data_IF_659802271319
#
_entry.id   IF_659802271319
#
_cell.length_a   1.000
_cell.length_b   1.000
_cell.length_c   1.000
_cell.angle_alpha   90.00
_cell.angle_beta   90.00
_cell.angle_gamma   90.00
#
_symmetry.space_group_name_H-M   'P 1'
#
loop_
_entity.id
_entity.type
_entity.pdbx_description
1 polymer ?
#
# COMPACT_ATOMS: atom_id res chain seq x y z
N UNK A 1 -0.20 13.70 -23.58
CA UNK A 1 -0.95 14.27 -22.22
C UNK A 1 -1.84 12.80 -21.39
N UNK A 2 -3.17 12.10 -21.93
CA UNK A 2 -3.37 11.73 -21.05
C UNK A 2 -3.02 10.51 -20.33
N UNK A 3 -1.60 9.93 -20.57
CA UNK A 3 -1.21 8.60 -20.08
C UNK A 3 -0.41 9.67 -18.66
N UNK A 4 0.01 10.27 -18.81
CA UNK A 4 1.18 11.52 -18.24
C UNK A 4 -0.36 12.06 -16.80
N UNK A 5 -1.03 11.85 -17.28
CA UNK A 5 -1.94 12.93 -16.04
C UNK A 5 -3.07 11.72 -15.31
N UNK A 6 -3.26 10.83 -15.86
CA UNK A 6 -3.54 9.22 -15.20
C UNK A 6 -2.12 8.91 -14.74
N UNK A 7 -1.48 8.78 -15.13
CA UNK A 7 0.21 8.16 -13.93
C UNK A 7 0.27 9.12 -12.68
N UNK A 8 -0.05 10.64 -12.78
CA UNK A 8 0.13 11.61 -11.66
C UNK A 8 -1.32 11.26 -10.84
N UNK A 9 -2.03 11.48 -11.00
CA UNK A 9 -3.74 10.99 -10.72
C UNK A 9 -3.75 10.17 -9.67
N UNK A 10 -2.73 9.07 -10.30
CA UNK A 10 -2.59 7.08 -9.41
C UNK A 10 -1.46 7.19 -8.54
N UNK A 11 -0.39 8.13 -8.41
CA UNK A 11 0.80 8.27 -8.00
C UNK A 11 0.35 9.13 -6.67
N UNK A 12 -0.26 10.43 -7.24
CA UNK A 12 -0.94 11.09 -5.80
C UNK A 12 -1.47 10.67 -5.04
N UNK A 13 -2.69 10.22 -5.61
CA UNK A 13 -3.67 9.36 -4.71
C UNK A 13 -2.78 8.35 -3.60
N UNK A 14 -2.29 7.60 -4.41
CA UNK A 14 -1.54 6.80 -3.65
C UNK A 14 -0.76 7.07 -2.98
N UNK A 15 0.08 7.54 -2.90
CA UNK A 15 1.01 8.32 -1.97
C UNK A 15 0.02 8.83 -0.70
N UNK A 16 -1.07 9.79 -1.20
CA UNK A 16 -2.05 10.02 -0.28
C UNK A 16 -2.61 9.07 0.95
N UNK A 17 -2.99 7.93 0.53
CA UNK A 17 -3.39 6.55 1.10
C UNK A 17 -2.03 6.26 1.94
N UNK A 18 -1.40 5.86 0.82
CA UNK A 18 -0.16 4.96 1.56
C UNK A 18 0.64 6.03 2.58
N UNK A 19 1.06 7.13 2.84
CA UNK A 19 1.86 7.65 3.63
C UNK A 19 1.21 7.95 4.93
N UNK A 20 0.18 8.52 5.19
CA UNK A 20 0.01 8.26 6.64
C UNK A 20 -0.51 7.02 6.97
N UNK A 21 -0.75 5.50 6.65
CA UNK A 21 -0.87 4.10 7.08
C UNK A 21 0.87 3.52 7.55
N UNK A 22 1.62 4.08 6.49
CA UNK A 22 3.08 3.46 6.31
C UNK A 22 3.36 4.51 7.97
N UNK A 23 3.81 5.83 7.42
CA UNK A 23 4.32 6.59 8.72
C UNK A 23 4.09 6.43 9.86
N UNK A 24 2.16 6.08 10.02
CA UNK A 24 1.69 5.75 11.75
C UNK A 24 2.11 4.54 11.94
N UNK A 25 2.35 3.29 10.74
CA UNK A 25 2.58 2.28 11.43
C UNK A 25 4.17 2.22 11.52
N UNK A 26 5.22 3.10 11.12
CA UNK A 26 6.46 3.13 11.30
C UNK A 26 6.57 3.82 12.73
N UNK A 27 6.23 5.13 12.83
CA UNK A 27 5.93 5.44 14.03
C UNK A 27 5.57 4.79 15.13
N UNK A 28 4.51 3.92 14.90
CA UNK A 28 3.95 3.21 16.16
C UNK A 28 4.95 1.57 16.14
N UNK A 29 5.64 1.44 15.83
CA UNK A 29 6.36 0.21 15.73
C UNK A 29 7.95 0.66 16.19
N UNK A 30 8.26 2.25 16.17
CA UNK A 30 9.53 2.54 16.62
C UNK A 30 9.23 3.14 18.06
N UNK A 31 8.29 3.72 18.08
CA UNK A 31 8.07 4.93 19.50
C UNK A 31 7.04 4.21 20.39
N UNK A 32 6.03 3.04 20.23
CA UNK A 32 5.03 2.82 20.52
C UNK A 32 5.00 1.46 21.26
N UNK A 33 5.54 0.86 20.37
CA UNK A 33 5.08 -0.55 20.58
C UNK A 33 6.38 -1.58 21.24
N UNK A 34 5.86 -2.18 22.43
CA UNK A 34 6.73 -2.96 23.25
C UNK A 34 7.38 -3.71 22.40
N UNK A 35 9.07 -4.22 23.43
CA UNK A 35 9.91 -5.02 22.35
C UNK A 35 8.96 -6.10 21.62
N UNK A 36 8.42 -6.89 22.51
CA UNK A 36 7.66 -8.66 21.74
C UNK A 36 6.76 -8.26 20.47
N UNK A 37 6.32 -6.75 20.45
CA UNK A 37 4.94 -6.42 19.20
C UNK A 37 6.55 -6.12 17.98
N UNK A 38 7.35 -5.75 18.80
CA UNK A 38 8.70 -5.13 17.55
C UNK A 38 8.96 -6.44 16.84
N UNK A 39 9.41 -6.80 17.84
CA UNK A 39 10.40 -8.57 17.69
C UNK A 39 8.82 -9.41 16.23
N UNK A 40 7.37 -8.72 16.59
CA UNK A 40 6.62 -10.06 15.60
C UNK A 40 6.52 -8.82 14.65
N UNK A 41 6.42 -7.19 14.61
CA UNK A 41 5.73 -6.74 13.40
C UNK A 41 6.80 -6.60 12.30
N UNK A 42 8.05 -6.72 12.72
CA UNK A 42 9.46 -6.30 11.96
C UNK A 42 9.21 -7.13 10.68
N UNK A 43 9.82 -8.97 10.98
CA UNK A 43 9.43 -9.60 10.25
C UNK A 43 8.51 -9.41 9.22
N UNK A 44 7.14 -8.98 10.02
CA UNK A 44 5.74 -9.08 9.12
C UNK A 44 6.23 -8.22 8.01
N UNK A 45 6.21 -6.94 8.24
CA UNK A 45 6.62 -5.88 7.02
C UNK A 45 7.48 -6.26 6.31
N UNK A 46 9.12 -6.56 6.98
CA UNK A 46 10.00 -7.24 5.58
C UNK A 46 9.42 -8.38 5.12
N UNK A 47 8.44 -9.48 5.17
CA UNK A 47 7.48 -10.51 4.37
C UNK A 47 6.70 -9.96 3.34
N UNK A 48 6.45 -8.61 3.88
CA UNK A 48 5.02 -8.62 3.24
C UNK A 48 5.70 -7.48 2.15
N UNK A 49 6.90 -6.96 2.05
CA UNK A 49 7.99 -6.31 0.91
C UNK A 49 8.31 -6.99 0.25
N UNK A 50 8.76 -8.37 0.95
CA UNK A 50 9.68 -9.01 0.23
C UNK A 50 8.77 -9.90 -0.76
N UNK A 51 7.36 -9.52 -1.13
CA UNK A 51 6.33 -10.69 -1.79
C UNK A 51 6.78 -9.47 -3.27
N UNK A 52 6.99 -10.86 -4.34
CA UNK A 52 7.17 -10.04 -5.47
C UNK A 52 6.23 -8.92 -5.71
N UNK A 53 6.33 -8.08 -6.82
CA UNK A 53 5.25 -6.81 -6.95
C UNK A 53 4.00 -7.40 -7.85
N UNK A 54 4.76 -8.26 -8.87
CA UNK A 54 3.97 -8.87 -9.95
C UNK A 54 2.91 -9.91 -9.13
N UNK A 55 2.89 -10.20 -8.24
CA UNK A 55 2.21 -11.39 -7.77
C UNK A 55 1.29 -10.53 -6.79
N UNK A 56 1.38 -9.63 -6.11
CA UNK A 56 0.61 -8.53 -5.53
C UNK A 56 -0.62 -7.74 -6.98
N UNK A 57 0.16 -7.40 -7.70
CA UNK A 57 -0.60 -6.75 -8.66
C UNK A 57 -1.14 -7.34 -9.68
N UNK A 58 -1.11 -9.28 -9.38
CA UNK A 58 -2.18 -10.55 -10.22
C UNK A 58 -3.31 -10.39 -9.09
N UNK A 59 -2.73 -10.75 -8.06
CA UNK A 59 -3.86 -10.25 -6.42
C UNK A 59 -4.71 -9.36 -6.62
N UNK A 60 -4.37 -8.26 -7.05
CA UNK A 60 -4.99 -6.79 -6.90
C UNK A 60 -6.26 -6.89 -7.85
N UNK A 61 -5.62 -7.28 -9.31
CA UNK A 61 -6.37 -7.82 -10.16
C UNK A 61 -7.50 -8.96 -10.08
N UNK A 62 -7.40 -9.71 -9.36
CA UNK A 62 -8.28 -10.89 -8.76
C UNK A 62 -9.34 -10.47 -8.13
N UNK A 63 -9.08 -9.61 -7.11
CA UNK A 63 -9.77 -9.58 -6.02
C UNK A 63 -10.20 -8.18 -5.95
N UNK A 64 -9.31 -6.85 -5.72
CA UNK A 64 -9.63 -5.70 -5.65
C UNK A 64 -10.35 -4.97 -6.47
N UNK A 65 -10.07 -5.41 -8.15
CA UNK A 65 -10.71 -4.87 -8.82
C UNK A 65 -12.52 -5.48 -8.98
N UNK A 66 -12.35 -6.81 -8.80
CA UNK A 66 -13.95 -6.86 -9.19
C UNK A 66 -14.82 -6.86 -7.36
N UNK A 67 -13.81 -6.71 -6.60
CA UNK A 67 -14.53 -6.00 -5.49
C UNK A 67 -15.16 -4.85 -5.28
N UNK A 68 -14.14 -3.62 -5.70
CA UNK A 68 -14.49 -2.28 -6.17
C UNK A 68 -15.55 -2.13 -7.34
N UNK A 69 -15.62 -3.50 -8.20
CA UNK A 69 -16.72 -3.07 -9.29
C UNK A 69 -17.71 -3.40 -8.63
N UNK A 70 -18.43 -4.25 -7.40
CA UNK A 70 -19.37 -4.83 -7.46
C UNK A 70 -19.65 -3.59 -5.72
N UNK A 71 -19.17 -3.62 -5.80
CA UNK A 71 -19.12 -2.19 -4.27
C UNK A 71 -19.49 -1.07 -4.42
N UNK A 72 -18.63 -0.14 -5.68
CA UNK A 72 -19.32 0.94 -5.88
C UNK A 72 -19.85 0.90 -6.99
N UNK A 73 -20.72 -0.26 -7.54
CA UNK A 73 -21.40 -0.25 -8.95
C UNK A 73 -20.77 0.14 -9.77
N UNK A 74 -19.69 -0.19 -10.16
CA UNK A 74 -19.28 0.61 -11.40
C UNK A 74 -19.55 -0.83 -12.69
N UNK A 75 -18.67 -0.09 -13.48
CA UNK A 75 -19.42 -0.15 -15.10
C UNK A 75 -17.86 -1.45 -15.26
N UNK A 76 -16.74 -0.75 -14.67
CA UNK A 76 -15.24 -1.74 -14.79
C UNK A 76 -14.73 -1.26 -13.32
N UNK A 77 -13.75 -2.66 -12.64
CA UNK A 77 -13.49 -2.08 -11.45
C UNK A 77 -12.15 -1.26 -11.89
N UNK A 78 -11.15 -1.08 -13.23
CA UNK A 78 -10.24 -1.19 -13.74
C UNK A 78 -10.13 0.83 -13.79
N UNK A 79 -9.99 0.96 -12.59
CA UNK A 79 -10.29 2.57 -12.98
C UNK A 79 -9.01 3.42 -12.47
N UNK A 80 -8.65 4.57 -12.10
CA UNK A 80 -7.93 5.72 -11.78
C UNK A 80 -7.71 5.24 -10.20
N UNK A 81 -9.02 5.38 -8.97
CA UNK A 81 -9.47 4.32 -8.18
C UNK A 81 -8.67 3.54 -7.35
N UNK A 82 -9.02 2.50 -8.34
CA UNK A 82 -8.75 1.08 -7.56
C UNK A 82 -7.17 1.06 -7.98
N UNK A 83 -6.70 1.06 -8.83
CA UNK A 83 -5.35 1.52 -9.78
C UNK A 83 -4.58 2.02 -8.09
N UNK A 84 -4.94 3.27 -7.56
CA UNK A 84 -4.48 4.26 -6.35
C UNK A 84 -4.52 3.56 -5.16
N UNK A 85 -5.59 2.81 -5.18
CA UNK A 85 -5.66 1.75 -3.72
C UNK A 85 -4.41 0.61 -4.17
N UNK A 86 -4.47 0.13 -4.81
CA UNK A 86 -3.80 -0.69 -5.12
C UNK A 86 -2.24 -0.49 -5.23
N UNK A 87 -1.98 0.90 -6.11
CA UNK A 87 -0.14 1.17 -5.91
C UNK A 87 0.08 1.39 -4.16
N UNK A 88 -0.97 2.34 -3.40
CA UNK A 88 -1.30 2.39 -2.11
C UNK A 88 -0.78 1.24 -1.11
N UNK A 89 -1.76 0.37 -1.53
CA UNK A 89 -1.71 -0.46 -0.62
C UNK A 89 0.02 -1.82 -1.07
N UNK A 90 0.05 -1.23 -1.73
CA UNK A 90 1.97 -2.40 -2.45
C UNK A 90 2.67 -1.56 -1.39
N UNK A 91 2.71 0.02 -1.67
CA UNK A 91 3.65 0.58 -1.00
C UNK A 91 3.52 0.93 0.41
N UNK A 92 2.75 0.61 1.54
CA UNK A 92 2.97 0.74 2.86
C UNK A 92 4.02 -0.08 3.33
N UNK A 93 4.12 -1.22 2.71
CA UNK A 93 5.09 -1.67 3.57
C UNK A 93 6.61 -1.55 3.52
N UNK A 94 6.62 -1.43 2.08
CA UNK A 94 7.70 -0.60 1.87
C UNK A 94 8.44 0.74 2.49
N UNK A 95 7.46 1.84 2.73
CA UNK A 95 6.90 2.90 3.43
C UNK A 95 7.07 2.89 4.96
N UNK A 96 6.70 1.42 5.15
CA UNK A 96 7.29 1.52 6.82
C UNK A 96 8.27 0.49 7.36
N UNK A 97 8.93 -0.08 6.33
CA UNK A 97 10.57 -0.17 6.35
C UNK A 97 11.61 0.71 6.51
N UNK A 98 11.36 1.31 5.10
CA UNK A 98 12.11 2.95 4.85
C UNK A 98 12.15 3.52 6.30
N UNK A 99 10.96 4.16 6.64
CA UNK A 99 10.53 4.97 7.88
C UNK A 99 11.34 4.64 9.12
N UNK A 100 10.76 3.36 9.30
CA UNK A 100 10.85 2.84 10.81
C UNK A 100 12.85 2.43 10.80
N UNK A 101 13.35 2.05 9.68
CA UNK A 101 15.20 2.34 9.65
C UNK A 101 15.13 3.48 10.19
N UNK A 102 14.52 4.34 9.34
CA UNK A 102 14.71 6.12 9.39
C UNK A 102 14.55 6.27 11.18
N UNK A 103 13.86 5.80 11.70
CA UNK A 103 13.27 6.47 12.56
C UNK A 103 14.09 6.02 14.45
N UNK A 104 15.13 4.72 13.75
CA UNK A 104 15.89 4.03 14.64
C UNK A 104 17.21 4.50 14.68
#
# INVERSE_FOLDING_TARGET
>A
MPLIFGTLLVTLSATLIALPFGLGTAIFISEVAPRWVKEILKPIVEILAGIPSVVLGFIGILVIVPFFRKFLDLPTGLTAFTGAVLLGLIAIPTIVSVAEDALN
#
